data_IF_166772496138
#
_entry.id   IF_166772496138
#
_cell.length_a   1.000
_cell.length_b   1.000
_cell.length_c   1.000
_cell.angle_alpha   90.00
_cell.angle_beta   90.00
_cell.angle_gamma   90.00
#
_symmetry.space_group_name_H-M   'P 1'
#
loop_
_entity.id
_entity.type
_entity.pdbx_description
1 polymer ?
#
# COMPACT_ATOMS: atom_id res chain seq x y z
N UNK A 1 -20.74 9.79 -1.87
CA UNK A 1 -21.00 8.60 -1.47
C UNK A 1 -23.06 8.41 -1.59
N UNK A 2 -23.24 7.56 -2.61
CA UNK A 2 -24.38 6.78 -2.47
C UNK A 2 -24.39 5.40 -2.35
N UNK A 3 -25.50 4.99 -1.59
CA UNK A 3 -25.82 3.39 -1.25
C UNK A 3 -25.89 2.84 -2.85
N UNK A 4 -25.79 1.26 -2.37
CA UNK A 4 -25.87 0.31 -3.94
C UNK A 4 -27.31 0.51 -5.03
N UNK A 5 -28.02 1.36 -4.14
CA UNK A 5 -29.29 1.48 -4.76
C UNK A 5 -29.25 3.18 -5.43
N UNK A 6 -28.05 3.56 -5.22
CA UNK A 6 -27.77 4.58 -6.16
C UNK A 6 -27.94 5.94 -4.94
N UNK A 7 -29.21 5.96 -4.01
CA UNK A 7 -29.61 6.83 -3.26
C UNK A 7 -28.45 7.79 -2.38
N UNK A 8 -28.91 8.56 -2.41
CA UNK A 8 -28.13 9.73 -1.09
C UNK A 8 -28.11 8.75 0.21
N UNK A 9 -26.83 8.19 0.56
CA UNK A 9 -26.48 7.59 2.14
C UNK A 9 -27.41 8.51 3.34
N UNK A 10 -28.73 8.02 4.08
CA UNK A 10 -29.27 8.52 4.63
C UNK A 10 -29.33 7.09 6.48
N UNK A 11 -29.22 7.75 7.13
CA UNK A 11 -29.28 7.16 8.55
C UNK A 11 -30.89 6.90 8.75
N UNK A 12 -32.03 7.84 8.45
CA UNK A 12 -33.21 7.30 8.42
C UNK A 12 -33.62 5.66 7.65
N UNK A 13 -33.18 6.10 5.81
CA UNK A 13 -33.21 5.18 5.27
C UNK A 13 -32.32 3.44 5.75
N UNK A 14 -31.47 3.83 6.52
CA UNK A 14 -30.10 2.63 6.72
C UNK A 14 -29.75 2.07 5.56
N UNK A 15 -29.64 2.56 4.24
CA UNK A 15 -29.28 2.25 3.34
C UNK A 15 -27.58 2.63 3.11
N UNK A 16 -26.89 2.54 4.40
CA UNK A 16 -25.49 2.39 4.42
C UNK A 16 -24.86 1.33 5.33
N UNK A 17 -23.68 0.23 5.31
CA UNK A 17 -23.17 -0.11 5.51
C UNK A 17 -22.86 0.51 6.97
N UNK A 18 -22.27 -0.21 8.54
CA UNK A 18 -21.42 0.32 9.00
C UNK A 18 -20.18 0.74 9.14
N UNK A 19 -19.91 1.34 9.22
CA UNK A 19 -17.88 1.69 8.69
C UNK A 19 -17.43 0.77 9.57
N UNK A 20 -17.96 0.03 11.37
CA UNK A 20 -17.20 -0.57 12.20
C UNK A 20 -17.41 -1.71 11.99
N UNK A 21 -18.76 -1.88 10.97
CA UNK A 21 -18.23 -3.61 10.63
C UNK A 21 -17.50 -4.15 9.23
N UNK A 22 -17.56 -3.09 8.40
CA UNK A 22 -16.39 -2.81 7.31
C UNK A 22 -14.81 -3.10 8.10
N UNK A 23 -14.33 -2.35 8.98
CA UNK A 23 -13.29 -2.11 10.03
C UNK A 23 -12.54 -3.06 10.37
N UNK A 24 -14.01 -3.97 11.09
CA UNK A 24 -13.67 -5.10 12.10
C UNK A 24 -13.12 -6.45 11.15
N UNK A 25 -13.87 -6.36 9.44
CA UNK A 25 -13.68 -7.04 8.62
C UNK A 25 -12.87 -7.27 7.96
N UNK A 26 -12.37 -6.10 7.47
CA UNK A 26 -11.32 -5.68 6.61
C UNK A 26 -10.21 -4.64 7.02
N UNK A 27 -10.33 -4.24 8.17
CA UNK A 27 -9.21 -3.29 8.75
C UNK A 27 -9.54 -2.16 7.82
N UNK A 28 -9.07 -0.94 9.07
CA UNK A 28 -9.24 0.42 8.57
C UNK A 28 -8.51 1.11 7.75
N UNK A 29 -7.33 0.60 7.20
CA UNK A 29 -6.63 1.20 6.34
C UNK A 29 -6.92 0.83 4.72
N UNK A 30 -7.37 -0.66 5.02
CA UNK A 30 -8.39 -0.71 3.47
C UNK A 30 -9.17 0.14 3.10
N UNK A 31 -9.92 0.30 4.35
CA UNK A 31 -11.08 1.27 3.86
C UNK A 31 -10.69 2.60 3.42
N UNK A 32 -9.53 3.02 4.16
CA UNK A 32 -8.88 4.70 4.19
C UNK A 32 -8.41 4.67 2.76
N UNK A 33 -7.84 3.13 2.28
CA UNK A 33 -7.05 3.45 1.20
C UNK A 33 -8.16 3.51 -0.17
N UNK A 34 -8.98 2.41 -0.29
CA UNK A 34 -10.05 2.56 -1.06
C UNK A 34 -11.15 4.06 -0.94
N UNK A 35 -11.08 4.64 -0.32
CA UNK A 35 -11.67 5.79 -0.40
C UNK A 35 -10.86 6.54 -1.07
N UNK A 36 -9.43 6.78 -0.70
CA UNK A 36 -8.43 7.63 -1.12
C UNK A 36 -8.04 7.47 -2.88
N UNK A 37 -8.50 6.05 -2.93
CA UNK A 37 -8.44 5.45 -5.03
C UNK A 37 -9.34 5.87 -5.34
N UNK A 38 -10.96 6.34 -4.87
CA UNK A 38 -11.99 6.50 -4.94
C UNK A 38 -12.11 7.46 -5.90
N UNK A 39 -13.23 7.40 -7.16
CA UNK A 39 -13.29 9.12 -7.80
C UNK A 39 -13.82 10.27 -6.54
N UNK A 40 -14.30 9.72 -5.59
CA UNK A 40 -14.68 11.15 -4.73
C UNK A 40 -13.66 11.80 -4.17
N UNK A 41 -12.66 11.62 -4.36
CA UNK A 41 -11.03 12.58 -3.74
C UNK A 41 -11.12 13.86 -5.21
N UNK A 42 -12.14 13.32 -5.94
CA UNK A 42 -12.26 14.61 -7.43
C UNK A 42 -13.61 15.27 -7.10
N UNK A 43 -13.94 14.65 -6.24
CA UNK A 43 -15.57 15.24 -5.78
C UNK A 43 -16.57 14.91 -6.54
N UNK A 44 -16.74 13.77 -7.38
CA UNK A 44 -17.52 12.79 -8.22
C UNK A 44 -17.70 11.48 -7.34
N UNK A 45 -19.46 11.37 -7.79
CA UNK A 45 -20.30 10.38 -7.02
C UNK A 45 -19.47 9.53 -6.50
N UNK A 46 -19.41 8.56 -5.57
CA UNK A 46 -18.64 7.13 -5.19
C UNK A 46 -19.97 6.70 -4.99
N UNK A 47 -20.66 5.80 -5.86
CA UNK A 47 -21.27 4.08 -4.75
C UNK A 47 -20.07 3.78 -4.13
N UNK A 48 -20.64 3.34 -3.06
CA UNK A 48 -19.94 2.68 -2.17
C UNK A 48 -20.52 0.72 -2.73
N UNK A 49 -19.05 0.47 -2.38
CA UNK A 49 -19.01 -0.85 -2.64
C UNK A 49 -18.52 -1.72 -1.91
N UNK A 50 -18.82 -2.74 -0.91
CA UNK A 50 -17.90 -3.35 0.16
C UNK A 50 -16.89 -4.30 -0.75
N UNK A 51 -17.08 -4.68 -1.79
CA UNK A 51 -16.44 -5.60 -2.49
C UNK A 51 -15.36 -4.79 -3.33
N UNK A 52 -15.20 -3.39 -3.23
CA UNK A 52 -14.22 -2.37 -3.79
C UNK A 52 -12.73 -2.93 -2.29
N UNK A 53 -13.54 -2.45 -1.53
CA UNK A 53 -12.78 -2.77 -0.21
C UNK A 53 -11.61 -3.93 -0.07
N UNK A 54 -12.50 -5.01 -0.13
CA UNK A 54 -11.99 -6.39 0.01
C UNK A 54 -11.15 -6.16 -1.26
N UNK A 55 -11.40 -6.21 -2.65
CA UNK A 55 -10.06 -6.05 -3.44
C UNK A 55 -9.14 -5.28 -3.01
N UNK A 56 -9.04 -4.19 -2.41
CA UNK A 56 -7.67 -3.39 -1.61
C UNK A 56 -6.34 -4.34 -1.15
N UNK A 57 -7.58 -5.01 0.25
CA UNK A 57 -7.02 -5.86 0.52
C UNK A 57 -6.55 -7.00 -0.64
N UNK A 58 -6.61 -7.95 -1.29
CA UNK A 58 -6.36 -8.83 -2.32
C UNK A 58 -5.04 -7.88 -3.40
N UNK A 59 -5.38 -6.94 -3.70
CA UNK A 59 -4.53 -5.93 -4.93
C UNK A 59 -3.18 -5.77 -4.38
N UNK A 60 -3.51 -5.08 -2.96
CA UNK A 60 -2.21 -4.32 -2.45
C UNK A 60 -2.09 -4.85 -1.29
N UNK A 61 -2.54 -4.71 -0.36
CA UNK A 61 -1.86 -5.57 0.95
C UNK A 61 -1.52 -6.54 1.03
N UNK A 62 -1.82 -7.81 0.68
CA UNK A 62 -0.86 -9.11 0.52
C UNK A 62 -0.18 -9.18 -0.60
N UNK A 63 0.29 -8.30 -1.80
CA UNK A 63 1.29 -8.44 -2.09
C UNK A 63 2.54 -7.69 -1.52
N UNK A 64 2.10 -6.58 -0.93
CA UNK A 64 2.85 -5.90 0.08
C UNK A 64 3.78 -6.73 1.43
N UNK A 65 2.62 -7.28 1.66
CA UNK A 65 2.77 -8.36 3.45
C UNK A 65 3.53 -9.46 2.27
N UNK A 66 3.41 -10.03 1.78
CA UNK A 66 4.62 -11.10 0.51
C UNK A 66 5.45 -11.05 0.09
N UNK A 67 5.80 -9.59 -0.33
CA UNK A 67 7.32 -8.75 -0.32
C UNK A 67 7.82 -8.81 1.09
N UNK A 68 7.29 -8.11 1.96
CA UNK A 68 7.89 -8.22 3.51
C UNK A 68 8.20 -9.68 4.09
N UNK A 69 7.57 -10.71 3.74
CA UNK A 69 7.82 -12.03 4.60
C UNK A 69 8.65 -12.14 3.46
N UNK A 70 8.91 -12.23 2.60
CA UNK A 70 9.93 -12.56 1.68
C UNK A 70 11.51 -12.09 2.03
N UNK A 71 11.26 -10.93 1.92
CA UNK A 71 12.48 -9.99 2.46
C UNK A 71 12.86 -10.48 4.01
N UNK A 72 12.51 -10.53 5.14
CA UNK A 72 12.28 -11.92 6.22
C UNK A 72 13.04 -12.57 6.28
N UNK A 73 12.20 -13.94 5.46
CA UNK A 73 12.93 -15.13 5.17
C UNK A 73 14.19 -14.99 4.25
N UNK A 74 14.30 -14.45 3.68
CA UNK A 74 16.10 -13.95 2.94
C UNK A 74 16.88 -13.60 4.13
N UNK A 75 16.47 -12.95 4.80
CA UNK A 75 17.50 -12.21 6.12
C UNK A 75 17.52 -13.50 7.03
N UNK A 76 16.38 -14.40 7.42
CA UNK A 76 16.86 -15.34 8.10
C UNK A 76 17.45 -16.87 7.40
N UNK A 77 16.95 -16.95 5.90
CA UNK A 77 18.72 -18.07 5.33
C UNK A 77 19.58 -17.21 5.24
N UNK A 78 20.19 -16.26 4.86
CA UNK A 78 21.06 -15.40 5.02
C UNK A 78 22.20 -15.74 6.62
N UNK A 79 21.28 -15.66 7.56
CA UNK A 79 22.02 -15.61 8.64
C UNK A 79 21.66 -17.65 8.79
N UNK A 80 21.44 -18.37 8.53
CA UNK A 80 21.36 -20.03 8.34
C UNK A 80 22.55 -20.26 7.43
N UNK A 81 22.85 -19.71 6.55
CA UNK A 81 23.82 -19.93 5.82
C UNK A 81 25.33 -19.97 5.63
N UNK A 82 25.40 -19.12 5.56
CA UNK A 82 26.16 -17.62 5.42
C UNK A 82 26.84 -17.20 7.42
N UNK A 83 25.83 -17.55 7.74
CA UNK A 83 26.15 -16.91 9.64
C UNK A 83 26.05 -15.25 9.49
N UNK A 84 25.86 -14.66 8.99
CA UNK A 84 25.66 -13.45 8.55
C UNK A 84 24.34 -12.56 9.26
N UNK A 85 24.60 -11.86 10.29
CA UNK A 85 23.39 -11.20 10.55
C UNK A 85 23.58 -9.73 9.57
N UNK A 86 22.36 -10.13 8.95
CA UNK A 86 21.77 -8.67 7.81
C UNK A 86 21.71 -6.90 8.71
N UNK A 87 22.43 -6.15 8.71
CA UNK A 87 22.15 -5.15 9.28
C UNK A 87 22.20 -4.16 7.91
N UNK A 88 20.92 -3.09 8.13
CA UNK A 88 21.36 -2.40 6.73
C UNK A 88 22.64 -1.01 7.17
N UNK A 89 22.92 -1.11 6.10
CA UNK A 89 24.37 -0.05 5.66
C UNK A 89 24.00 0.76 5.02
N UNK A 90 23.76 1.91 5.00
CA UNK A 90 23.60 3.00 3.79
C UNK A 90 25.17 3.38 3.65
N UNK A 91 25.98 2.84 3.82
CA UNK A 91 27.27 3.37 3.41
C UNK A 91 27.91 2.67 1.97
N UNK A 92 27.40 1.37 2.62
CA UNK A 92 27.63 -0.01 1.46
C UNK A 92 27.02 0.05 0.34
N UNK A 93 25.68 0.74 0.43
CA UNK A 93 24.76 0.82 -1.07
C UNK A 93 25.11 1.97 -1.20
N UNK A 94 25.52 2.94 -1.02
CA UNK A 94 25.23 3.96 -2.00
C UNK A 94 26.98 3.71 -2.94
N UNK A 95 28.11 3.06 -2.30
CA UNK A 95 29.17 2.44 -2.19
C UNK A 95 28.65 1.45 -3.79
N UNK A 96 27.96 0.32 -3.70
CA UNK A 96 27.57 -0.82 -4.54
C UNK A 96 26.82 0.17 -5.80
N UNK A 97 26.20 1.23 -5.52
CA UNK A 97 25.15 1.92 -6.49
C UNK A 97 26.09 2.48 -7.50
N UNK A 98 27.19 3.36 -6.99
CA UNK A 98 28.37 4.19 -7.54
C UNK A 98 29.28 3.04 -8.56
N UNK A 99 29.42 1.87 -7.62
CA UNK A 99 30.01 0.70 -8.96
C UNK A 99 29.07 -0.13 -9.66
N UNK A 100 27.98 0.29 -9.57
CA UNK A 100 26.77 -0.34 -10.28
C UNK A 100 26.71 -1.80 -10.64
N UNK A 101 26.96 -2.09 -9.54
CA UNK A 101 26.79 -3.53 -9.15
C UNK A 101 25.85 -4.92 -9.48
N UNK A 102 24.59 -3.83 -9.43
CA UNK A 102 23.36 -4.61 -9.63
C UNK A 102 22.43 -3.13 -10.28
N UNK A 103 21.93 -3.21 -11.66
CA UNK A 103 21.15 -2.51 -12.48
C UNK A 103 19.67 -2.60 -12.02
N UNK A 104 19.14 -3.45 -11.50
CA UNK A 104 18.06 -3.62 -10.72
C UNK A 104 17.84 -2.93 -9.56
N UNK A 105 18.95 -2.63 -8.45
CA UNK A 105 19.37 -1.74 -7.18
C UNK A 105 19.01 -0.57 -7.42
N UNK A 106 20.03 -0.37 -8.82
CA UNK A 106 20.20 1.13 -8.85
C UNK A 106 18.86 1.85 -9.44
N UNK A 107 17.98 1.15 -10.33
CA UNK A 107 17.06 1.64 -10.87
C UNK A 107 15.61 1.53 -9.75
N UNK A 108 15.58 0.57 -8.78
CA UNK A 108 14.75 0.53 -7.97
C UNK A 108 15.12 1.77 -6.88
N UNK A 109 16.05 2.09 -6.22
CA UNK A 109 16.54 3.22 -5.60
C UNK A 109 15.79 4.40 -6.63
N UNK A 110 16.43 4.31 -7.75
CA UNK A 110 16.21 5.80 -8.89
C UNK A 110 14.84 6.24 -8.60
N UNK A 111 13.86 5.00 -8.91
CA UNK A 111 12.50 5.03 -8.77
C UNK A 111 11.92 5.69 -7.51
N UNK A 112 12.30 5.11 -6.78
CA UNK A 112 11.92 5.58 -5.47
C UNK A 112 12.53 6.78 -4.92
N UNK A 113 13.08 7.38 -5.37
CA UNK A 113 13.96 8.75 -5.40
C UNK A 113 12.70 9.89 -6.45
N UNK A 114 12.47 9.07 -7.28
CA UNK A 114 11.46 10.49 -8.24
C UNK A 114 9.90 10.07 -7.89
N UNK A 115 9.57 9.03 -6.96
CA UNK A 115 8.41 8.86 -6.33
C UNK A 115 8.18 9.73 -5.35
N UNK A 116 9.47 9.49 -4.26
CA UNK A 116 9.06 10.75 -3.12
C UNK A 116 9.22 12.12 -3.98
N UNK A 117 9.78 12.76 -4.78
CA UNK A 117 10.34 14.38 -5.18
C UNK A 117 8.40 14.56 -5.79
N UNK A 118 8.33 13.51 -6.54
CA UNK A 118 6.60 13.00 -6.96
C UNK A 118 5.38 13.56 -6.01
N UNK A 119 5.77 12.98 -4.71
CA UNK A 119 4.62 12.91 -4.00
C UNK A 119 4.84 14.53 -2.90
N UNK A 120 6.02 14.69 -2.55
CA UNK A 120 6.53 16.07 -2.31
C UNK A 120 5.84 17.24 -3.17
N UNK A 121 5.85 17.19 -4.33
CA UNK A 121 5.07 18.26 -5.26
C UNK A 121 4.08 17.87 -5.39
N UNK A 122 3.20 16.94 -5.57
CA UNK A 122 1.64 17.33 -5.06
C UNK A 122 1.35 17.60 -3.93
N UNK A 123 1.86 17.21 -3.21
CA UNK A 123 1.58 17.36 -1.67
C UNK A 123 1.63 18.77 -0.81
N UNK A 124 2.51 19.45 -1.53
CA UNK A 124 2.71 21.20 -1.30
C UNK A 124 2.03 22.21 -1.82
#
# INVERSE_FOLDING_TARGET
>A
VSGTDGKKLAKKEKNYIDPTIICDKYGTDALRLFLITSPVVHGESLKFDEKGVQNILKDVFLPWYNALCLLIQSCDQLKIDKKINFIYDEKGLYSSMSLNINVMDTWIVSYTQTLIDFVKQEMD
#
